data_IF_955257696155
#
_entry.id   IF_955257696155
#
_cell.length_a   1.000
_cell.length_b   1.000
_cell.length_c   1.000
_cell.angle_alpha   90.00
_cell.angle_beta   90.00
_cell.angle_gamma   90.00
#
_symmetry.space_group_name_H-M   'P 1'
#
loop_
_entity.id
_entity.type
_entity.pdbx_description
1 polymer ?
#
# COMPACT_ATOMS: atom_id res chain seq x y z
N UNK A 1 3.44 -27.44 -8.12
CA UNK A 1 2.19 -26.26 -8.88
C UNK A 1 2.45 -25.10 -8.02
N UNK A 2 3.40 -23.92 -8.37
CA UNK A 2 4.03 -22.95 -7.70
C UNK A 2 2.52 -21.81 -7.93
N UNK A 3 2.07 -21.86 -7.07
CA UNK A 3 0.76 -20.65 -7.00
C UNK A 3 1.01 -19.21 -6.89
N UNK A 4 1.27 -18.76 -8.41
CA UNK A 4 1.53 -17.56 -8.61
C UNK A 4 1.08 -16.36 -8.14
N UNK A 5 0.17 -16.43 -7.29
CA UNK A 5 -0.69 -15.71 -7.16
C UNK A 5 0.28 -14.06 -7.35
N UNK A 6 0.32 -13.85 -8.48
CA UNK A 6 0.75 -12.07 -8.85
C UNK A 6 -0.15 -11.39 -7.79
N UNK A 7 0.11 -11.16 -6.76
CA UNK A 7 -0.11 -9.83 -6.34
C UNK A 7 0.09 -8.39 -7.06
N UNK A 8 -0.52 -7.72 -7.45
CA UNK A 8 -0.36 -6.82 -7.86
C UNK A 8 0.09 -5.67 -7.08
N UNK A 9 0.84 -4.93 -7.00
CA UNK A 9 1.57 -4.63 -5.93
C UNK A 9 0.81 -3.08 -6.21
N UNK A 10 0.00 -3.31 -4.93
CA UNK A 10 -0.58 -2.03 -4.35
C UNK A 10 0.06 -0.28 -4.45
N UNK A 11 -0.70 0.28 -5.60
CA UNK A 11 -0.21 1.63 -5.73
C UNK A 11 -1.46 2.78 -4.88
N UNK A 12 -0.70 3.28 -4.00
CA UNK A 12 -1.18 4.13 -3.28
C UNK A 12 -1.22 5.72 -4.27
N UNK A 13 -2.18 6.39 -4.58
CA UNK A 13 -2.23 7.72 -4.98
C UNK A 13 -2.55 8.32 -4.25
N UNK A 14 -1.58 9.55 -3.74
CA UNK A 14 -1.72 10.71 -2.59
C UNK A 14 -2.16 12.18 -3.41
N UNK A 15 -2.57 13.03 -3.38
CA UNK A 15 -3.28 14.42 -3.54
C UNK A 15 -1.33 15.24 -4.14
N UNK A 16 -1.06 15.88 -4.95
CA UNK A 16 -0.46 16.63 -5.29
C UNK A 16 0.47 17.56 -4.07
N UNK A 17 -0.69 18.00 -2.84
CA UNK A 17 0.23 18.64 -1.66
C UNK A 17 0.10 17.71 -0.55
N UNK A 18 -0.73 16.38 -0.28
CA UNK A 18 -0.53 16.03 0.75
C UNK A 18 0.78 14.93 0.95
N UNK A 19 1.36 15.31 2.21
CA UNK A 19 2.70 14.79 2.81
C UNK A 19 2.36 13.10 3.69
N UNK A 20 0.97 13.01 4.12
CA UNK A 20 1.06 11.92 5.13
C UNK A 20 -0.56 10.94 4.59
N UNK A 21 -0.58 9.74 4.78
CA UNK A 21 -1.36 9.13 4.15
C UNK A 21 -1.66 7.41 5.19
N UNK A 22 -3.19 7.36 5.04
CA UNK A 22 -3.64 5.83 5.93
C UNK A 22 -4.84 5.28 5.09
N UNK A 23 -4.15 3.93 4.64
CA UNK A 23 -4.68 2.96 3.77
C UNK A 23 -4.66 1.18 4.45
N UNK A 24 -5.66 0.65 3.82
CA UNK A 24 -5.72 -0.49 4.15
C UNK A 24 -5.15 -1.15 3.16
N UNK A 25 -4.09 -2.51 3.20
CA UNK A 25 -2.71 -3.48 2.40
C UNK A 25 -4.19 -4.33 2.06
N UNK A 26 -4.31 -3.92 0.68
CA UNK A 26 -4.94 -4.47 -0.20
C UNK A 26 -4.68 -6.27 -0.17
N UNK A 27 -2.99 -6.61 -0.18
CA UNK A 27 -2.97 -7.77 0.31
C UNK A 27 -3.03 -8.65 1.41
N UNK A 28 -3.13 -7.93 2.50
CA UNK A 28 -3.70 -8.24 3.56
C UNK A 28 -5.37 -8.62 3.84
N UNK A 29 -5.83 -7.53 3.11
CA UNK A 29 -7.07 -7.74 2.87
C UNK A 29 -7.51 -9.26 2.02
N UNK A 30 -7.17 -8.96 1.09
CA UNK A 30 -7.06 -10.44 -0.01
C UNK A 30 -6.46 -12.23 0.88
N UNK A 31 -5.51 -12.07 1.64
CA UNK A 31 -5.21 -13.25 2.16
C UNK A 31 -6.49 -12.92 3.55
N UNK A 32 -6.63 -12.26 4.32
CA UNK A 32 -7.56 -12.42 5.46
C UNK A 32 -8.90 -12.45 4.96
N UNK A 33 -10.11 -12.14 3.48
CA UNK A 33 -10.80 -12.40 3.23
C UNK A 33 -11.30 -14.48 3.47
N UNK A 34 -10.23 -14.94 3.77
CA UNK A 34 -10.30 -16.73 3.42
C UNK A 34 -10.73 -16.74 5.45
N UNK A 35 -10.55 -15.93 5.94
CA UNK A 35 -10.28 -16.25 7.62
C UNK A 35 -10.77 -15.11 8.65
N UNK A 36 -11.33 -14.14 8.37
CA UNK A 36 -12.05 -13.02 8.88
C UNK A 36 -11.30 -12.10 9.57
N UNK A 37 -11.75 -11.38 9.48
CA UNK A 37 -11.74 -9.32 9.45
C UNK A 37 -10.07 -9.36 9.86
N UNK A 38 -9.41 -8.73 9.17
CA UNK A 38 -7.55 -8.01 10.10
C UNK A 38 -6.62 -7.58 9.06
N UNK A 39 -7.29 -6.96 7.96
CA UNK A 39 -6.50 -6.01 6.93
C UNK A 39 -5.49 -5.12 8.09
N UNK A 40 -4.13 -5.35 7.17
CA UNK A 40 -2.94 -4.35 7.98
C UNK A 40 -3.38 -3.16 7.79
N UNK A 41 -3.84 -1.81 8.86
CA UNK A 41 -3.92 -0.78 8.39
C UNK A 41 -2.29 0.10 8.23
N UNK A 42 -1.72 1.13 6.95
CA UNK A 42 -0.46 1.38 7.11
C UNK A 42 -0.45 3.00 7.18
N UNK A 43 -0.01 3.11 7.78
CA UNK A 43 0.30 4.86 8.14
C UNK A 43 1.54 5.06 7.19
N UNK A 44 1.67 5.99 6.49
CA UNK A 44 2.97 6.29 5.28
C UNK A 44 3.15 8.25 4.99
N UNK A 45 4.03 8.64 5.31
CA UNK A 45 4.54 9.64 5.05
C UNK A 45 5.22 9.80 3.15
N UNK A 46 4.91 10.86 2.35
CA UNK A 46 5.55 10.85 1.46
C UNK A 46 5.81 12.72 1.39
N UNK A 47 7.37 12.57 1.59
CA UNK A 47 7.94 14.16 1.46
C UNK A 47 7.25 15.17 0.11
N UNK A 48 6.80 16.29 0.08
CA UNK A 48 6.48 17.37 -0.41
C UNK A 48 7.26 17.74 -2.12
N UNK A 49 8.72 17.26 -1.78
CA UNK A 49 9.66 17.11 -2.73
C UNK A 49 9.88 15.86 -3.81
N UNK A 50 9.41 14.66 -3.09
CA UNK A 50 9.34 13.56 -3.31
C UNK A 50 8.18 12.95 -4.40
N UNK A 51 8.04 12.60 -5.65
CA UNK A 51 6.96 12.20 -6.54
C UNK A 51 6.37 10.55 -6.17
N UNK A 52 7.56 9.48 -5.88
CA UNK A 52 6.99 8.11 -5.81
C UNK A 52 7.90 7.63 -4.49
N UNK A 53 7.43 6.75 -3.55
CA UNK A 53 7.82 6.11 -2.62
C UNK A 53 7.63 4.15 -2.09
N UNK A 54 7.92 3.88 -1.49
CA UNK A 54 7.48 3.00 -0.94
C UNK A 54 7.23 2.88 0.68
N UNK A 55 6.22 2.10 1.05
CA UNK A 55 5.93 1.50 2.55
C UNK A 55 5.70 -0.02 2.51
N UNK A 56 5.76 -0.42 3.75
CA UNK A 56 5.89 -1.56 4.09
C UNK A 56 4.69 -1.85 4.96
N UNK A 57 3.84 -2.96 4.98
CA UNK A 57 2.64 -3.04 6.27
C UNK A 57 3.08 -4.00 7.02
N UNK A 58 2.85 -3.90 8.58
CA UNK A 58 3.20 -4.26 9.54
C UNK A 58 3.27 -6.64 9.39
N UNK A 59 3.23 -6.99 8.09
CA UNK A 59 3.17 -8.33 7.54
C UNK A 59 3.97 -8.46 6.59
N UNK A 60 4.41 -7.14 6.07
CA UNK A 60 5.94 -7.62 5.31
C UNK A 60 5.36 -7.56 4.12
N UNK A 61 4.11 -6.54 2.98
CA UNK A 61 3.86 -6.49 2.18
C UNK A 61 4.24 -5.26 1.58
N UNK A 62 4.74 -5.23 0.27
CA UNK A 62 5.52 -3.86 -0.19
C UNK A 62 4.13 -3.05 -0.94
N UNK A 63 3.73 -1.47 -0.53
CA UNK A 63 2.96 -1.35 -1.16
C UNK A 63 4.24 0.17 -1.82
N UNK A 64 3.56 0.84 -2.91
CA UNK A 64 4.02 1.84 -3.79
C UNK A 64 3.28 3.06 -3.65
N UNK A 65 3.44 4.41 -3.31
CA UNK A 65 3.26 5.28 -3.63
C UNK A 65 3.81 6.27 -4.23
N UNK A 66 2.38 6.60 -4.87
CA UNK A 66 2.41 8.01 -5.74
C UNK A 66 1.76 8.80 -5.64
N UNK A 67 2.04 10.08 -6.33
CA UNK A 67 1.87 11.42 -6.07
C UNK A 67 1.13 11.92 -7.19
N UNK A 68 -0.30 12.02 -7.36
CA UNK A 68 -0.74 12.41 -8.48
C UNK A 68 -0.59 13.87 -9.21
N UNK A 69 -0.58 13.86 -10.34
CA UNK A 69 -0.40 15.43 -11.27
C UNK A 69 1.08 15.39 -11.38
N UNK A 70 2.18 14.04 -11.85
CA UNK A 70 3.12 14.03 -12.62
C UNK A 70 3.85 13.21 -13.24
#
# INVERSE_FOLDING_TARGET
MASWTVLEEQTVWISPRAVSFTIVCNACAQEVASDGYGAATVHGFLPLDTQRGSVECSRGHHLRVERDGR
#
